data_IF_194404904408
#
_entry.id   IF_194404904408
#
_cell.length_a   1.000
_cell.length_b   1.000
_cell.length_c   1.000
_cell.angle_alpha   90.00
_cell.angle_beta   90.00
_cell.angle_gamma   90.00
#
_symmetry.space_group_name_H-M   'P 1'
#
loop_
_entity.id
_entity.type
_entity.pdbx_description
1 polymer ?
#
# COMPACT_ATOMS: atom_id res chain seq x y z
N UNK A 1 70.57 -26.96 46.54
CA UNK A 1 68.92 -27.26 46.24
C UNK A 1 69.07 -25.90 46.03
N UNK A 2 68.50 -25.22 47.05
CA UNK A 2 67.43 -23.83 47.12
C UNK A 2 68.21 -22.54 46.09
N UNK A 3 70.33 -22.53 45.89
CA UNK A 3 69.54 -21.41 45.02
C UNK A 3 69.69 -21.94 43.53
N UNK A 4 69.26 -23.16 43.13
CA UNK A 4 68.61 -24.24 40.98
C UNK A 4 67.52 -23.63 41.07
N UNK A 5 66.47 -23.81 42.52
CA UNK A 5 65.35 -23.68 42.26
C UNK A 5 64.52 -22.51 42.22
N UNK A 6 65.26 -21.56 42.88
CA UNK A 6 65.40 -19.81 42.68
C UNK A 6 65.76 -19.55 41.10
N UNK A 7 67.07 -20.13 40.79
CA UNK A 7 67.57 -19.99 39.32
C UNK A 7 66.36 -20.07 38.19
N UNK A 8 65.40 -21.16 38.24
CA UNK A 8 64.24 -22.11 37.82
C UNK A 8 63.20 -21.56 37.83
N UNK A 9 62.92 -21.25 39.17
CA UNK A 9 61.78 -20.32 39.44
C UNK A 9 61.60 -18.57 38.49
N UNK A 10 62.71 -17.92 38.76
CA UNK A 10 62.93 -16.72 37.99
C UNK A 10 62.69 -17.19 36.10
N UNK A 11 63.74 -18.02 35.70
CA UNK A 11 63.63 -18.30 34.41
C UNK A 11 62.18 -18.52 33.79
N UNK A 12 61.15 -19.31 34.97
CA UNK A 12 59.92 -19.61 34.39
C UNK A 12 58.95 -18.16 34.41
N UNK A 13 59.17 -17.24 35.70
CA UNK A 13 58.64 -16.33 35.72
C UNK A 13 58.59 -15.32 34.10
N UNK A 14 60.31 -15.30 34.22
CA UNK A 14 60.87 -14.70 33.12
C UNK A 14 59.84 -15.28 32.07
N UNK A 15 59.62 -16.63 31.62
CA UNK A 15 59.27 -16.67 30.31
C UNK A 15 57.45 -16.64 30.04
N UNK A 16 57.30 -16.60 31.38
CA UNK A 16 55.79 -16.48 31.85
C UNK A 16 55.76 -14.55 31.43
N UNK A 17 56.38 -13.68 31.48
CA UNK A 17 56.46 -12.69 31.59
C UNK A 17 57.16 -12.05 30.08
N UNK A 18 57.85 -13.21 29.52
CA UNK A 18 58.37 -12.80 27.71
C UNK A 18 57.11 -13.51 27.05
N UNK A 19 56.06 -14.25 27.16
CA UNK A 19 54.96 -14.53 27.20
C UNK A 19 53.61 -13.45 27.36
N UNK A 20 54.31 -12.42 28.17
CA UNK A 20 53.58 -11.05 29.02
C UNK A 20 53.33 -10.19 27.65
N UNK A 21 51.82 -10.58 27.21
CA UNK A 21 51.20 -9.53 26.66
C UNK A 21 51.73 -9.23 25.34
N UNK A 22 51.19 -10.68 24.16
CA UNK A 22 50.82 -10.38 22.56
C UNK A 22 49.83 -9.58 22.65
N UNK A 23 50.15 -7.93 22.55
CA UNK A 23 49.12 -7.59 22.64
C UNK A 23 48.13 -8.16 21.35
N UNK A 24 47.26 -8.83 21.37
CA UNK A 24 46.30 -9.26 20.36
C UNK A 24 45.25 -8.05 20.44
N UNK A 25 45.20 -8.00 18.74
CA UNK A 25 43.90 -6.97 18.27
C UNK A 25 42.60 -8.50 18.14
N UNK A 26 41.52 -7.65 17.65
CA UNK A 26 40.37 -8.41 17.30
C UNK A 26 40.49 -8.27 16.28
N UNK A 27 39.91 -9.40 15.34
CA UNK A 27 39.57 -9.31 13.73
C UNK A 27 38.10 -9.45 13.92
N UNK A 28 37.77 -8.46 13.59
CA UNK A 28 35.98 -8.70 12.82
C UNK A 28 35.89 -9.00 11.65
N UNK A 29 35.02 -10.44 11.59
CA UNK A 29 34.72 -11.02 10.38
C UNK A 29 33.51 -10.61 9.93
N UNK A 30 32.98 -10.57 8.75
CA UNK A 30 31.59 -10.27 8.15
C UNK A 30 31.63 -11.98 7.02
N UNK A 31 30.85 -12.88 7.51
CA UNK A 31 30.45 -14.15 6.76
C UNK A 31 31.81 -14.70 6.86
N UNK A 32 32.52 -14.42 7.46
CA UNK A 32 34.12 -15.54 7.80
C UNK A 32 34.98 -14.68 7.52
N UNK A 33 34.79 -13.47 6.50
CA UNK A 33 36.20 -12.86 6.15
C UNK A 33 36.46 -12.25 6.25
N UNK A 34 37.69 -11.73 6.89
CA UNK A 34 38.31 -10.67 7.93
C UNK A 34 38.13 -9.01 6.99
N UNK A 35 37.43 -8.66 7.50
CA UNK A 35 37.03 -6.75 7.17
C UNK A 35 38.02 -5.91 8.26
N UNK A 36 38.11 -6.12 9.37
CA UNK A 36 39.02 -5.21 9.53
C UNK A 36 39.77 -5.44 11.28
N UNK A 37 40.86 -5.11 11.66
CA UNK A 37 41.02 -5.14 13.07
C UNK A 37 40.81 -3.90 14.05
N UNK A 38 40.43 -3.81 15.27
CA UNK A 38 39.99 -3.31 16.21
C UNK A 38 40.94 -3.95 18.06
N UNK A 39 41.42 -2.81 18.16
CA UNK A 39 42.11 -2.74 19.77
C UNK A 39 41.97 -4.08 20.73
N UNK A 40 40.60 -4.35 21.07
CA UNK A 40 40.34 -5.31 22.24
C UNK A 40 38.73 -5.53 21.61
N UNK A 41 38.13 -6.57 22.44
CA UNK A 41 36.93 -7.24 22.42
C UNK A 41 36.01 -6.16 22.18
N UNK A 42 36.06 -5.54 23.40
CA UNK A 42 35.22 -4.02 23.91
C UNK A 42 35.48 -2.98 22.50
N UNK A 43 36.14 -2.87 21.96
CA UNK A 43 36.30 -2.00 20.85
C UNK A 43 35.23 -2.90 19.90
N UNK A 44 35.38 -4.26 19.43
CA UNK A 44 34.60 -4.81 18.73
C UNK A 44 33.34 -4.99 19.07
N UNK A 45 32.72 -5.09 20.15
CA UNK A 45 31.56 -4.74 20.49
C UNK A 45 31.10 -3.65 20.56
N UNK A 46 31.93 -2.08 21.11
CA UNK A 46 31.26 -1.06 20.60
C UNK A 46 31.25 -1.13 19.21
N UNK A 47 32.05 -1.27 18.19
CA UNK A 47 31.44 -0.82 16.61
C UNK A 47 30.41 -2.03 16.35
N UNK A 48 30.38 -2.82 16.79
CA UNK A 48 28.96 -4.26 16.42
C UNK A 48 27.71 -2.99 16.74
N UNK A 49 27.79 -2.53 18.22
CA UNK A 49 27.01 -1.71 19.05
C UNK A 49 25.98 -0.35 18.22
N UNK A 50 27.31 -0.44 17.57
CA UNK A 50 27.13 1.61 16.74
C UNK A 50 26.99 1.00 15.41
N UNK A 51 26.99 0.06 14.72
CA UNK A 51 26.34 -0.17 13.53
C UNK A 51 24.82 -0.36 13.81
N UNK A 52 24.35 -1.25 14.92
CA UNK A 52 22.88 -1.76 14.99
C UNK A 52 22.35 -0.45 15.40
N UNK A 53 22.87 0.39 16.23
CA UNK A 53 22.46 1.58 16.85
C UNK A 53 22.43 2.84 15.79
N UNK A 54 23.25 2.93 14.59
CA UNK A 54 23.24 3.50 12.88
C UNK A 54 22.09 3.44 12.28
N UNK A 55 22.19 2.16 12.13
CA UNK A 55 21.22 1.78 11.18
C UNK A 55 19.67 1.55 11.80
N UNK A 56 19.85 1.16 12.60
CA UNK A 56 18.09 1.70 13.27
C UNK A 56 17.58 2.67 13.27
N UNK A 57 18.76 3.27 13.83
CA UNK A 57 18.03 5.16 14.13
C UNK A 57 17.00 4.83 15.28
N UNK A 58 15.84 5.60 14.70
CA UNK A 58 14.99 5.46 15.83
C UNK A 58 13.67 4.79 15.69
N UNK A 59 13.79 3.67 14.96
CA UNK A 59 13.41 2.95 14.71
C UNK A 59 13.22 1.59 15.99
N UNK A 60 11.70 1.30 16.09
CA UNK A 60 11.56 0.71 17.07
C UNK A 60 12.01 -0.89 17.14
N UNK A 61 11.98 -1.34 18.42
CA UNK A 61 12.47 -3.25 17.95
C UNK A 61 14.19 -3.13 18.03
N UNK A 62 14.37 -4.04 18.46
CA UNK A 62 15.83 -5.02 18.19
C UNK A 62 16.27 -4.67 17.17
N UNK A 63 17.74 -4.71 16.83
CA UNK A 63 18.20 -4.39 15.13
C UNK A 63 19.02 -5.88 15.07
N UNK A 64 19.31 -6.29 14.16
CA UNK A 64 20.61 -7.17 14.16
C UNK A 64 20.94 -7.24 12.33
N UNK A 65 21.76 -7.61 12.50
CA UNK A 65 22.92 -8.12 10.98
C UNK A 65 22.31 -8.83 10.08
N UNK A 66 21.97 -8.87 9.16
CA UNK A 66 21.67 -9.54 7.93
C UNK A 66 22.84 -10.32 7.87
N UNK A 67 24.34 -10.23 7.69
CA UNK A 67 25.49 -10.80 7.52
C UNK A 67 25.94 -11.76 9.22
N UNK A 68 26.59 -12.73 9.09
CA UNK A 68 27.25 -13.24 9.90
C UNK A 68 28.18 -12.39 10.60
N UNK A 69 28.23 -11.57 11.87
CA UNK A 69 29.15 -10.94 12.61
C UNK A 69 30.07 -12.30 13.77
N UNK A 70 31.05 -12.05 13.18
CA UNK A 70 32.13 -12.96 14.38
C UNK A 70 33.50 -12.04 14.46
N UNK A 71 34.24 -12.07 15.87
CA UNK A 71 34.98 -11.90 16.06
C UNK A 71 35.82 -12.97 16.91
N UNK A 72 37.29 -12.25 16.50
CA UNK A 72 38.26 -13.55 16.95
C UNK A 72 40.11 -13.12 17.47
N UNK A 73 40.72 -13.55 18.28
CA UNK A 73 41.72 -12.79 18.65
C UNK A 73 42.70 -13.02 17.53
N UNK A 74 43.57 -11.86 17.41
CA UNK A 74 44.75 -12.01 16.24
C UNK A 74 45.78 -11.21 16.46
N UNK A 75 46.82 -12.01 16.37
CA UNK A 75 47.91 -11.40 16.57
C UNK A 75 48.36 -10.27 15.23
N UNK A 76 48.76 -9.29 16.56
CA UNK A 76 49.55 -8.16 15.48
C UNK A 76 50.68 -8.26 15.00
N UNK A 77 51.27 -8.78 13.56
CA UNK A 77 52.22 -8.60 13.37
C UNK A 77 52.87 -7.25 12.48
N UNK A 78 52.04 -6.19 12.89
CA UNK A 78 52.67 -5.13 12.14
C UNK A 78 51.81 -4.92 10.74
N UNK A 79 51.76 -5.55 10.30
CA UNK A 79 51.19 -5.49 8.44
C UNK A 79 50.15 -5.05 8.15
N UNK A 80 49.21 -4.93 9.03
CA UNK A 80 47.95 -4.55 9.38
C UNK A 80 47.33 -3.84 9.74
N UNK A 81 46.64 -2.24 9.71
CA UNK A 81 45.99 -1.31 10.55
C UNK A 81 45.51 -1.97 11.47
N UNK A 82 45.50 -0.97 12.63
CA UNK A 82 43.92 -1.48 14.14
C UNK A 82 43.51 -0.12 14.01
N UNK A 83 42.25 -0.57 13.40
CA UNK A 83 41.42 0.59 13.42
C UNK A 83 40.73 1.36 15.10
N UNK A 84 40.55 2.77 14.65
CA UNK A 84 39.73 2.79 16.09
C UNK A 84 38.12 2.26 15.67
N UNK A 85 37.56 2.90 16.91
CA UNK A 85 36.18 2.04 16.86
C UNK A 85 35.14 3.22 15.52
N UNK A 86 35.08 4.44 15.43
CA UNK A 86 34.69 5.28 14.43
C UNK A 86 35.18 4.74 12.95
N UNK A 87 35.88 4.53 12.66
CA UNK A 87 36.59 4.41 11.47
C UNK A 87 36.17 2.49 11.19
N UNK A 88 36.55 1.88 11.75
CA UNK A 88 35.80 0.52 11.55
C UNK A 88 34.32 0.54 11.74
N UNK A 89 33.49 1.21 12.61
CA UNK A 89 31.79 1.18 12.04
C UNK A 89 32.15 2.14 10.74
N UNK A 90 32.53 3.01 10.26
CA UNK A 90 32.44 3.81 9.04
C UNK A 90 32.47 2.94 7.85
N UNK A 91 33.45 1.97 7.67
CA UNK A 91 33.87 1.31 6.61
C UNK A 91 33.10 -0.22 6.84
N UNK A 92 32.29 -0.45 8.14
CA UNK A 92 31.95 -1.63 8.02
C UNK A 92 30.28 -1.36 7.95
N UNK A 93 29.59 -0.19 7.85
CA UNK A 93 28.52 0.43 7.63
C UNK A 93 28.06 0.38 6.27
N UNK A 94 28.92 0.24 5.09
CA UNK A 94 29.33 -0.67 3.44
C UNK A 94 29.18 -1.66 3.77
N UNK A 95 29.18 -2.83 4.35
CA UNK A 95 29.27 -3.93 4.13
C UNK A 95 28.43 -4.91 5.26
N UNK A 96 27.61 -4.08 5.46
CA UNK A 96 26.30 -4.66 6.74
C UNK A 96 24.93 -4.28 6.29
N UNK A 97 24.01 -4.75 6.40
CA UNK A 97 22.84 -4.84 6.28
C UNK A 97 22.16 -4.65 8.32
N UNK A 98 21.60 -3.96 8.52
CA UNK A 98 20.80 -3.37 9.57
C UNK A 98 19.33 -4.00 9.10
N UNK A 99 19.27 -4.94 9.84
CA UNK A 99 17.77 -5.69 10.06
C UNK A 99 16.63 -5.14 11.34
N UNK A 100 15.37 -4.68 11.09
CA UNK A 100 14.72 -4.24 12.29
C UNK A 100 13.53 -5.61 12.30
N UNK A 101 12.91 -5.74 13.30
CA UNK A 101 11.01 -6.06 13.04
C UNK A 101 10.36 -4.79 12.94
N UNK A 102 9.67 -4.88 12.19
CA UNK A 102 9.06 -4.35 11.03
C UNK A 102 7.32 -4.56 11.08
N UNK A 103 6.66 -4.05 11.28
CA UNK A 103 4.88 -4.20 10.77
C UNK A 103 5.23 -4.10 9.49
N UNK A 104 3.97 -5.09 8.86
CA UNK A 104 4.40 -5.06 7.06
C UNK A 104 2.46 -5.69 7.11
N UNK A 105 2.50 -4.78 6.07
CA UNK A 105 0.82 -4.64 5.52
C UNK A 105 1.25 -5.42 4.08
N UNK A 106 0.40 -6.46 4.41
CA UNK A 106 0.16 -7.32 2.97
C UNK A 106 -0.91 -6.73 2.60
N UNK A 107 -0.88 -7.49 0.95
CA UNK A 107 -2.01 -7.41 0.55
C UNK A 107 -2.45 -8.46 -0.88
N UNK A 108 -3.23 -8.94 -0.30
CA UNK A 108 -3.93 -10.56 -1.18
C UNK A 108 -2.71 -11.38 -1.24
N UNK A 109 -1.63 -11.09 0.20
CA UNK A 109 -0.57 -12.31 0.77
C UNK A 109 0.29 -11.74 0.21
N UNK A 110 0.92 -10.59 -0.77
CA UNK A 110 2.19 -9.93 -0.95
C UNK A 110 2.60 -8.88 0.06
N UNK A 111 3.36 -9.07 1.01
CA UNK A 111 4.61 -8.11 1.28
C UNK A 111 4.55 -6.39 0.31
N UNK A 112 3.78 -5.63 1.00
CA UNK A 112 4.12 -4.44 -0.02
C UNK A 112 4.44 -2.97 1.14
N UNK A 113 3.94 -2.90 2.36
CA UNK A 113 5.33 -1.57 2.92
C UNK A 113 5.16 -2.28 4.29
N UNK A 114 6.62 -1.87 4.65
CA UNK A 114 7.43 -2.01 6.01
C UNK A 114 7.03 -0.77 6.73
N UNK A 115 6.59 -0.81 8.45
CA UNK A 115 6.47 -0.13 8.82
C UNK A 115 6.73 0.25 10.02
N UNK A 116 7.01 0.74 10.97
CA UNK A 116 7.99 1.55 12.50
C UNK A 116 6.70 0.02 13.26
N UNK A 117 5.89 0.34 13.20
CA UNK A 117 4.94 -0.54 14.43
C UNK A 117 3.22 -0.98 13.60
N UNK A 118 2.63 -1.71 14.09
CA UNK A 118 1.42 -2.35 14.11
C UNK A 118 0.24 -1.15 14.03
N UNK A 119 0.45 -0.43 15.85
CA UNK A 119 -0.59 0.55 15.29
C UNK A 119 0.19 2.00 14.24
N UNK A 120 1.20 1.99 13.39
CA UNK A 120 1.74 2.97 12.81
C UNK A 120 0.97 2.32 11.47
N UNK A 121 1.33 0.82 11.05
CA UNK A 121 0.41 0.34 9.99
C UNK A 121 -1.49 0.49 10.24
N UNK A 122 -2.00 0.38 11.03
CA UNK A 122 -3.38 0.70 11.34
C UNK A 122 -4.15 2.16 10.90
N UNK A 123 -2.83 2.91 11.28
CA UNK A 123 -2.78 4.76 11.21
C UNK A 123 -2.94 5.23 9.86
N UNK A 124 -1.73 4.08 9.33
CA UNK A 124 -1.85 4.11 7.60
C UNK A 124 -3.32 4.00 6.90
N UNK A 125 -3.92 2.79 7.25
CA UNK A 125 -4.58 2.10 6.95
C UNK A 125 -5.85 2.56 7.00
N UNK A 126 -6.11 3.19 7.98
CA UNK A 126 -7.17 4.17 8.70
C UNK A 126 -6.88 5.66 8.51
N UNK A 127 -6.20 6.37 7.15
CA UNK A 127 -6.22 6.94 6.81
C UNK A 127 -6.22 7.13 5.50
N UNK A 128 -6.25 6.02 4.78
CA UNK A 128 -6.73 5.54 3.50
C UNK A 128 -8.28 5.35 3.27
N UNK A 129 -8.89 4.64 4.50
CA UNK A 129 -9.97 4.60 4.66
C UNK A 129 -10.69 5.41 4.60
N UNK A 130 -10.34 7.01 5.48
CA UNK A 130 -10.66 8.04 5.52
C UNK A 130 -11.05 9.26 4.35
N UNK A 131 -9.72 8.78 3.27
CA UNK A 131 -9.90 9.50 1.92
C UNK A 131 -11.51 9.00 0.73
N UNK A 132 -12.17 7.82 1.38
CA UNK A 132 -12.80 7.93 0.02
C UNK A 132 -14.21 7.57 0.98
N UNK A 133 -14.64 8.81 2.14
CA UNK A 133 -15.90 8.80 2.44
C UNK A 133 -16.78 9.77 1.86
N UNK A 134 -17.74 9.55 0.79
CA UNK A 134 -18.63 10.59 0.34
C UNK A 134 -18.89 11.74 1.14
N UNK A 135 -18.77 12.71 0.80
CA UNK A 135 -18.89 13.84 1.82
C UNK A 135 -20.83 14.28 1.42
N UNK A 136 -20.97 14.46 2.61
CA UNK A 136 -22.98 14.21 3.52
C UNK A 136 -23.68 13.23 3.04
N UNK A 137 -23.31 11.91 2.45
CA UNK A 137 -23.92 10.92 2.45
C UNK A 137 -23.56 10.05 4.31
N UNK A 138 -24.50 9.35 4.10
CA UNK A 138 -24.32 8.54 5.52
C UNK A 138 -24.22 7.38 5.38
N UNK A 139 -23.00 7.32 5.87
CA UNK A 139 -22.07 5.57 5.96
C UNK A 139 -22.69 4.50 7.16
N UNK A 140 -23.44 3.72 5.95
CA UNK A 140 -24.36 2.59 6.90
C UNK A 140 -23.41 0.91 7.61
N UNK A 141 -22.16 0.93 6.60
CA UNK A 141 -20.82 0.04 7.06
C UNK A 141 -20.16 0.31 7.38
N UNK A 142 -18.92 0.31 7.91
CA UNK A 142 -17.63 0.25 8.22
C UNK A 142 -17.11 0.56 6.84
N UNK A 143 -15.57 0.85 6.58
CA UNK A 143 -14.97 0.86 5.37
C UNK A 143 -14.00 0.00 5.41
N UNK A 144 -14.35 -0.81 4.50
CA UNK A 144 -13.39 -1.93 4.27
C UNK A 144 -12.29 -1.84 2.72
N UNK A 145 -11.30 -3.22 3.05
CA UNK A 145 -11.20 -3.58 1.61
C UNK A 145 -11.51 -4.20 0.57
N UNK A 146 -11.28 -4.36 -0.59
CA UNK A 146 -11.63 -5.10 -1.30
C UNK A 146 -10.56 -6.41 -1.33
N UNK A 147 -9.58 -6.09 -0.94
CA UNK A 147 -8.09 -6.98 -1.37
C UNK A 147 -8.07 -7.54 0.14
N UNK A 148 -7.26 -8.45 0.38
CA UNK A 148 -7.21 -9.09 1.68
C UNK A 148 -5.92 -9.02 2.31
N UNK A 149 -5.95 -7.34 3.11
CA UNK A 149 -5.21 -6.62 3.76
C UNK A 149 -5.06 -7.05 5.58
N UNK A 150 -3.55 -7.33 5.85
CA UNK A 150 -3.16 -7.68 6.78
C UNK A 150 -2.00 -7.10 7.17
N UNK A 151 -1.81 -6.87 8.57
CA UNK A 151 -0.56 -6.79 9.13
C UNK A 151 -0.03 -8.03 9.94
N UNK A 152 1.53 -8.18 9.02
CA UNK A 152 2.12 -9.11 10.08
C UNK A 152 3.43 -8.53 10.26
N UNK A 153 4.18 -9.35 10.84
CA UNK A 153 5.94 -8.58 12.03
C UNK A 153 6.97 -9.68 10.83
N UNK A 154 7.91 -9.04 10.56
CA UNK A 154 8.89 -9.27 10.00
C UNK A 154 9.91 -8.67 9.60
N UNK A 155 11.35 -9.11 10.10
CA UNK A 155 12.58 -8.72 9.60
C UNK A 155 12.63 -7.93 8.69
N UNK A 156 12.92 -6.76 8.36
CA UNK A 156 13.10 -5.79 7.55
C UNK A 156 14.40 -5.12 7.15
N UNK A 157 14.83 -4.67 6.36
CA UNK A 157 15.66 -3.56 6.47
C UNK A 157 15.11 -2.70 7.05
N UNK A 158 16.18 -1.95 8.00
CA UNK A 158 15.76 -0.69 8.61
C UNK A 158 15.79 0.45 7.08
N UNK A 159 16.76 0.51 6.37
CA UNK A 159 16.47 1.40 5.41
C UNK A 159 15.10 1.09 4.37
N UNK A 160 14.66 0.40 4.35
CA UNK A 160 12.93 -0.26 3.63
C UNK A 160 11.44 -0.12 4.43
N UNK A 161 12.15 0.78 5.94
CA UNK A 161 11.03 0.95 6.78
C UNK A 161 10.16 2.24 6.54
N UNK A 162 8.98 2.58 6.13
CA UNK A 162 8.98 3.89 6.02
C UNK A 162 7.99 4.73 7.34
N UNK A 163 8.60 5.94 7.74
CA UNK A 163 8.23 6.32 9.03
C UNK A 163 7.22 7.64 8.80
N UNK A 164 6.88 7.60 7.48
CA UNK A 164 5.82 8.63 6.96
C UNK A 164 4.88 8.42 6.30
N UNK A 165 3.67 8.40 7.37
CA UNK A 165 2.19 7.91 6.95
C UNK A 165 1.93 7.99 5.48
N UNK A 166 2.17 9.27 4.88
CA UNK A 166 1.72 9.44 3.33
C UNK A 166 2.90 8.95 2.95
N UNK A 167 3.86 8.62 2.70
CA UNK A 167 4.87 8.08 1.88
C UNK A 167 4.12 6.57 1.61
N UNK A 168 3.74 5.76 3.14
CA UNK A 168 2.99 4.53 3.27
C UNK A 168 1.68 4.66 2.36
N UNK A 169 1.13 5.40 2.58
CA UNK A 169 -0.44 5.70 1.78
C UNK A 169 0.26 6.23 0.55
N UNK A 170 0.80 6.05 -0.49
CA UNK A 170 1.49 6.69 -1.43
C UNK A 170 1.47 5.00 -2.13
N UNK A 171 2.48 4.13 -1.44
CA UNK A 171 2.75 2.92 -1.52
C UNK A 171 1.51 2.09 -1.73
N UNK A 172 0.79 2.25 -1.07
CA UNK A 172 -0.57 1.58 -0.75
C UNK A 172 -1.55 1.94 -2.00
N UNK A 173 -1.33 2.96 -2.14
CA UNK A 173 -2.68 4.11 -3.00
C UNK A 173 -2.63 4.37 -4.34
N UNK A 174 -1.59 3.18 -5.31
CA UNK A 174 -1.42 3.19 -6.73
C UNK A 174 -2.45 2.41 -7.11
N UNK A 175 -3.46 3.28 -7.52
CA UNK A 175 -4.30 1.92 -7.85
C UNK A 175 -4.19 0.43 -8.61
N UNK A 176 -4.47 -0.50 -8.35
CA UNK A 176 -4.15 -1.90 -9.31
C UNK A 176 -3.60 -1.70 -10.52
N UNK A 177 -2.27 -1.58 -10.70
CA UNK A 177 -1.41 -1.05 -11.89
C UNK A 177 -1.10 -2.38 -12.12
N UNK A 178 -1.47 -2.73 -13.41
CA UNK A 178 -1.12 -4.26 -13.84
C UNK A 178 0.44 -3.90 -14.43
N UNK A 179 1.39 -5.09 -14.53
CA UNK A 179 2.92 -4.36 -14.24
C UNK A 179 2.80 -4.45 -15.81
N UNK A 180 3.56 -3.22 -16.39
CA UNK A 180 3.59 -2.33 -17.77
C UNK A 180 4.38 -3.74 -18.49
N UNK A 181 3.41 -4.21 -19.51
CA UNK A 181 4.60 -5.14 -20.46
C UNK A 181 4.81 -4.00 -21.63
N UNK A 182 6.43 -4.00 -21.59
CA UNK A 182 7.30 -3.33 -22.82
C UNK A 182 7.19 -4.87 -23.50
N UNK A 183 7.37 -4.40 -25.19
CA UNK A 183 7.95 -5.42 -26.24
C UNK A 183 8.97 -4.78 -26.71
N UNK A 184 10.18 -5.51 -26.60
CA UNK A 184 11.46 -5.21 -27.12
C UNK A 184 11.86 -4.93 -28.26
N UNK A 185 11.81 -3.88 -28.79
CA UNK A 185 12.28 -2.98 -30.02
C UNK A 185 13.64 -3.21 -30.49
N UNK A 186 13.98 -3.35 -31.59
CA UNK A 186 14.77 -3.58 -32.77
C UNK A 186 16.19 -2.56 -32.19
N UNK A 187 17.35 -3.59 -31.89
CA UNK A 187 18.11 -2.76 -31.23
C UNK A 187 18.19 -2.28 -29.98
N UNK A 188 17.45 -2.87 -29.04
CA UNK A 188 17.25 -2.75 -27.72
C UNK A 188 17.98 -3.73 -26.41
N UNK A 189 18.78 -3.47 -25.69
CA UNK A 189 19.03 -4.65 -24.68
C UNK A 189 18.90 -3.81 -23.08
N UNK A 190 18.93 -4.81 -22.05
CA UNK A 190 18.51 -4.68 -20.84
C UNK A 190 18.71 -3.70 -20.40
N UNK A 191 19.95 -3.01 -20.20
CA UNK A 191 20.16 -1.70 -19.70
C UNK A 191 19.42 -0.62 -20.12
N UNK A 192 19.91 -0.37 -21.71
CA UNK A 192 18.95 0.46 -22.20
C UNK A 192 17.32 0.51 -21.78
N UNK A 193 16.75 -0.38 -21.36
CA UNK A 193 15.17 -0.51 -21.47
C UNK A 193 15.14 -0.42 -19.91
N UNK A 194 16.39 -0.25 -19.03
CA UNK A 194 16.41 -0.32 -17.58
C UNK A 194 16.03 1.34 -17.55
N UNK A 195 16.92 1.51 -18.47
CA UNK A 195 17.29 3.09 -17.70
C UNK A 195 16.42 4.32 -18.81
N UNK A 196 15.32 3.80 -19.74
CA UNK A 196 14.71 4.34 -20.26
C UNK A 196 13.29 4.55 -18.75
N UNK A 197 13.21 3.09 -18.57
CA UNK A 197 12.25 3.26 -17.74
C UNK A 197 12.06 3.11 -16.19
N UNK A 198 13.74 4.08 -15.48
CA UNK A 198 14.23 4.72 -14.67
C UNK A 198 14.33 3.42 -13.11
N UNK A 199 14.61 2.27 -14.13
CA UNK A 199 15.14 1.18 -12.97
C UNK A 199 16.52 0.50 -13.15
N UNK A 200 17.06 0.17 -12.26
CA UNK A 200 18.24 -0.38 -12.50
C UNK A 200 18.58 -1.89 -12.87
N UNK A 201 19.27 -2.49 -13.85
CA UNK A 201 19.01 -3.99 -14.32
C UNK A 201 18.88 -5.00 -13.48
N UNK A 202 19.05 -4.90 -11.86
CA UNK A 202 18.96 -5.73 -11.33
C UNK A 202 17.41 -5.72 -10.75
N UNK A 203 16.79 -4.49 -10.61
CA UNK A 203 15.30 -4.39 -10.60
C UNK A 203 14.79 -5.08 -12.22
N UNK A 204 15.03 -4.77 -12.87
CA UNK A 204 15.00 -5.37 -14.23
C UNK A 204 14.48 -7.00 -13.99
N UNK A 205 15.69 -7.56 -13.98
CA UNK A 205 16.13 -8.67 -13.53
C UNK A 205 15.03 -9.82 -12.10
N UNK A 206 15.32 -8.74 -11.18
CA UNK A 206 13.73 -9.38 -10.17
C UNK A 206 12.25 -8.87 -10.85
N UNK A 207 11.71 -8.39 -11.63
CA UNK A 207 10.71 -8.34 -12.62
C UNK A 207 10.61 -9.41 -13.75
N UNK A 208 11.60 -9.73 -13.71
CA UNK A 208 11.83 -11.06 -14.75
C UNK A 208 12.42 -11.95 -14.81
N UNK A 209 12.47 -12.77 -13.53
CA UNK A 209 13.74 -13.24 -13.25
C UNK A 209 14.00 -14.99 -14.33
N UNK A 210 13.14 -14.89 -14.71
CA UNK A 210 13.27 -16.37 -15.76
C UNK A 210 14.26 -15.77 -17.76
N UNK A 211 14.16 -14.19 -17.16
CA UNK A 211 15.66 -13.93 -18.38
C UNK A 211 16.86 -13.63 -17.63
N UNK A 212 17.26 -14.08 -16.04
CA UNK A 212 18.40 -14.04 -16.20
C UNK A 212 19.31 -14.87 -16.36
N UNK A 213 20.01 -14.54 -17.40
CA UNK A 213 21.40 -15.18 -18.16
C UNK A 213 21.03 -15.19 -19.50
N UNK A 214 19.77 -15.17 -19.84
CA UNK A 214 19.38 -15.02 -21.28
C UNK A 214 19.36 -13.62 -22.04
N UNK A 215 19.50 -13.90 -23.16
CA UNK A 215 19.47 -12.60 -24.61
C UNK A 215 18.13 -12.12 -24.34
N UNK A 216 17.69 -10.91 -24.26
CA UNK A 216 16.34 -10.55 -25.20
C UNK A 216 16.46 -10.38 -26.26
N UNK A 217 15.08 -10.62 -27.24
CA UNK A 217 14.89 -10.63 -28.59
C UNK A 217 13.86 -9.66 -28.70
N UNK A 218 14.18 -8.78 -30.28
CA UNK A 218 12.87 -7.69 -30.45
C UNK A 218 11.83 -8.71 -30.56
N UNK A 219 10.81 -8.20 -29.97
CA UNK A 219 9.12 -9.11 -30.09
C UNK A 219 9.01 -9.73 -28.49
N UNK A 220 10.02 -9.38 -27.93
CA UNK A 220 9.81 -10.22 -26.62
C UNK A 220 9.26 -8.88 -25.80
N UNK A 221 8.54 -10.21 -24.48
CA UNK A 221 7.20 -9.22 -24.17
C UNK A 221 8.01 -9.01 -22.37
N UNK A 222 8.52 -8.09 -21.70
CA UNK A 222 9.10 -7.87 -20.77
C UNK A 222 8.37 -6.90 -19.76
N UNK A 223 8.38 -7.09 -18.59
CA UNK A 223 7.89 -6.24 -17.68
C UNK A 223 8.79 -5.03 -17.18
N UNK A 224 8.24 -4.24 -17.30
CA UNK A 224 9.23 -2.88 -17.37
C UNK A 224 8.15 -1.67 -15.58
N UNK A 225 7.73 -2.65 -15.48
CA UNK A 225 6.80 -1.96 -13.78
C UNK A 225 6.49 -3.22 -13.47
N UNK A 226 7.00 -3.10 -11.68
CA UNK A 226 6.34 -3.85 -11.05
C UNK A 226 4.40 -3.45 -11.43
N UNK A 227 3.95 -4.74 -10.87
CA UNK A 227 2.22 -4.38 -10.78
C UNK A 227 2.40 -3.78 -9.41
N UNK A 228 1.67 -2.71 -9.41
CA UNK A 228 1.14 -2.04 -8.14
C UNK A 228 0.16 -2.79 -7.16
N UNK A 229 0.07 -3.68 -6.04
CA UNK A 229 -0.67 -3.78 -5.40
C UNK A 229 -1.32 -2.72 -4.91
N UNK A 230 -2.40 -1.71 -5.18
CA UNK A 230 -3.01 -0.95 -4.78
C UNK A 230 -4.42 -1.75 -3.99
N UNK A 231 -4.45 -1.13 -2.78
CA UNK A 231 -6.15 -1.42 -1.85
C UNK A 231 -7.38 -0.53 -2.75
N UNK A 232 -8.42 -1.09 -2.62
CA UNK A 232 -9.09 -0.75 -2.97
C UNK A 232 -9.84 -0.39 -1.62
N UNK A 233 -10.44 0.82 -1.38
CA UNK A 233 -11.57 0.80 -0.22
C UNK A 233 -13.11 1.14 -0.92
N UNK A 234 -13.71 -0.05 0.18
CA UNK A 234 -15.11 -0.63 -0.20
C UNK A 234 -15.79 0.63 0.78
N UNK A 235 -16.64 1.66 -0.06
CA UNK A 235 -17.44 2.43 1.29
C UNK A 235 -19.22 2.14 0.35
N UNK A 236 -20.20 1.56 1.93
CA UNK A 236 -21.52 1.88 1.49
C UNK A 236 -22.36 2.72 2.05
N UNK A 237 -23.00 3.49 1.63
CA UNK A 237 -23.57 4.97 2.14
C UNK A 237 -25.02 4.59 1.71
N UNK A 238 -25.96 5.39 2.58
CA UNK A 238 -27.17 5.40 2.47
C UNK A 238 -27.89 6.85 2.16
N UNK A 239 -28.33 7.64 0.41
CA UNK A 239 -29.08 8.34 0.23
C UNK A 239 -30.66 8.62 0.39
N UNK A 240 -31.41 9.45 0.70
CA UNK A 240 -32.34 9.20 0.55
C UNK A 240 -32.37 10.67 -0.20
N UNK A 241 -33.30 10.88 -1.81
CA UNK A 241 -34.10 12.01 -2.40
C UNK A 241 -35.18 11.56 -2.73
N UNK A 242 -36.26 13.24 -2.41
CA UNK A 242 -37.47 13.68 -2.82
C UNK A 242 -37.12 13.56 -4.21
N UNK A 243 -38.35 13.00 -5.00
CA UNK A 243 -38.56 12.89 -6.06
C UNK A 243 -40.08 13.14 -5.91
N UNK A 244 -40.61 14.17 -7.73
CA UNK A 244 -41.60 13.96 -7.68
C UNK A 244 -43.00 12.84 -8.12
N UNK A 245 -43.67 13.01 -7.67
CA UNK A 245 -45.12 11.65 -8.65
C UNK A 245 -45.90 12.61 -9.44
N UNK A 246 -46.03 12.20 -11.16
CA UNK A 246 -47.08 12.84 -11.54
C UNK A 246 -48.22 12.07 -11.42
N UNK A 247 -49.49 13.24 -11.29
CA UNK A 247 -50.55 13.28 -11.38
C UNK A 247 -50.95 11.64 -12.48
N UNK A 248 -51.73 11.15 -11.58
CA UNK A 248 -52.43 10.15 -12.70
C UNK A 248 -53.85 10.49 -13.32
N UNK A 249 -53.87 10.52 -14.73
CA UNK A 249 -55.23 11.19 -15.34
C UNK A 249 -56.64 10.11 -15.38
N UNK A 250 -57.41 10.63 -14.69
CA UNK A 250 -58.93 10.27 -14.45
C UNK A 250 -59.59 10.81 -15.47
N UNK A 251 -60.36 10.11 -17.05
CA UNK A 251 -61.19 10.38 -17.62
C UNK A 251 -62.47 10.16 -17.37
N UNK A 252 -63.23 11.50 -16.93
CA UNK A 252 -64.62 11.65 -16.95
C UNK A 252 -65.32 12.04 -18.23
N UNK A 253 -66.51 10.81 -18.22
CA UNK A 253 -66.89 10.94 -19.51
C UNK A 253 -68.43 11.55 -19.26
N UNK A 254 -68.90 12.89 -20.35
CA UNK A 254 -69.89 13.97 -20.59
C UNK A 254 -70.36 14.41 -21.67
N UNK A 255 -71.52 14.28 -21.24
CA UNK A 255 -72.31 15.03 -22.61
C UNK A 255 -72.56 16.43 -22.48
N UNK A 256 -72.05 17.01 -22.20
CA UNK A 256 -71.71 18.69 -22.54
C UNK A 256 -70.58 18.45 -23.40
N UNK A 257 -69.85 17.72 -23.36
CA UNK A 257 -69.43 17.64 -24.91
C UNK A 257 -69.47 16.94 -25.50
N UNK A 258 -68.90 17.28 -27.14
CA UNK A 258 -68.95 16.22 -28.45
C UNK A 258 -68.23 15.19 -28.59
N UNK A 259 -68.75 13.76 -28.59
CA UNK A 259 -67.65 12.95 -29.30
C UNK A 259 -66.33 13.08 -29.87
N UNK A 260 -65.77 12.48 -29.24
CA UNK A 260 -64.53 12.81 -30.01
C UNK A 260 -63.35 14.67 -29.25
N UNK A 261 -64.24 15.39 -28.63
CA UNK A 261 -63.41 16.27 -27.71
C UNK A 261 -63.18 15.99 -26.47
N UNK A 262 -62.16 16.39 -26.26
CA UNK A 262 -61.91 16.17 -24.47
C UNK A 262 -61.24 17.70 -23.93
N UNK A 263 -61.47 17.82 -22.51
CA UNK A 263 -61.05 19.01 -21.94
C UNK A 263 -60.47 19.11 -20.47
N UNK A 264 -59.35 19.38 -20.28
CA UNK A 264 -58.68 19.45 -18.97
C UNK A 264 -59.45 19.46 -18.07
N UNK A 265 -60.23 19.22 -16.91
CA UNK A 265 -60.86 19.77 -15.89
C UNK A 265 -59.88 20.19 -15.07
N UNK A 266 -59.22 19.65 -14.85
CA UNK A 266 -57.94 19.49 -13.27
C UNK A 266 -56.83 19.07 -13.67
N UNK A 267 -55.70 19.82 -13.80
CA UNK A 267 -54.35 19.65 -13.52
C UNK A 267 -53.92 18.68 -12.64
N UNK A 268 -54.53 18.49 -11.91
CA UNK A 268 -54.08 17.49 -10.91
C UNK A 268 -52.71 18.22 -10.47
N UNK A 269 -52.40 17.73 -8.85
CA UNK A 269 -50.51 18.21 -8.17
C UNK A 269 -49.92 17.08 -8.12
N UNK A 270 -48.50 17.07 -8.80
CA UNK A 270 -47.53 16.01 -8.46
C UNK A 270 -47.44 15.69 -6.74
N UNK A 271 -47.40 14.34 -6.59
CA UNK A 271 -47.46 14.18 -4.98
C UNK A 271 -45.81 13.93 -5.02
N UNK A 272 -45.19 13.43 -4.07
CA UNK A 272 -43.42 13.54 -3.52
C UNK A 272 -43.59 11.96 -2.94
N UNK A 273 -42.48 11.33 -3.56
CA UNK A 273 -42.07 10.24 -2.52
C UNK A 273 -40.69 10.36 -2.01
N UNK A 274 -40.20 10.14 -1.20
CA UNK A 274 -39.06 9.27 -0.34
C UNK A 274 -38.50 8.40 -1.35
N UNK A 275 -37.57 8.16 -2.01
CA UNK A 275 -36.51 7.12 -2.33
C UNK A 275 -35.31 6.99 -1.66
N UNK A 276 -34.74 5.91 -1.01
CA UNK A 276 -33.67 5.86 0.00
C UNK A 276 -32.95 4.68 -0.98
N UNK A 277 -31.73 5.31 -1.44
CA UNK A 277 -30.91 4.27 -2.02
C UNK A 277 -29.67 3.83 -0.96
N UNK A 278 -29.06 2.70 -1.36
CA UNK A 278 -27.80 2.24 -1.18
C UNK A 278 -27.06 2.25 -2.17
N UNK A 279 -25.89 3.42 -1.81
CA UNK A 279 -24.63 3.15 -3.20
C UNK A 279 -23.75 2.63 -2.23
N UNK A 280 -23.04 1.87 -3.40
CA UNK A 280 -21.21 1.54 -3.24
C UNK A 280 -20.21 1.94 -3.85
N UNK A 281 -19.69 1.99 -3.09
CA UNK A 281 -18.22 2.91 -4.15
C UNK A 281 -17.24 2.11 -3.78
N UNK A 282 -16.45 1.86 -5.01
CA UNK A 282 -14.96 1.66 -4.98
C UNK A 282 -14.29 2.28 -4.98
N UNK A 283 -13.20 2.47 -4.14
CA UNK A 283 -12.26 4.51 -3.97
C UNK A 283 -13.96 5.20 -4.18
N UNK A 284 -13.62 6.67 -5.39
CA UNK A 284 -14.72 7.35 -5.10
C UNK A 284 -15.32 7.02 -5.94
N UNK A 285 -15.38 6.41 -6.97
CA UNK A 285 -16.36 5.87 -7.92
C UNK A 285 -17.54 5.02 -7.65
N UNK A 286 -18.79 5.16 -7.47
CA UNK A 286 -20.17 5.15 -7.57
C UNK A 286 -19.80 3.50 -8.58
N UNK A 287 -20.17 2.14 -7.97
CA UNK A 287 -20.22 0.78 -8.78
C UNK A 287 -21.67 0.35 -8.96
N UNK A 288 -22.37 0.37 -7.80
CA UNK A 288 -24.05 -0.06 -7.19
C UNK A 288 -24.26 0.95 -6.77
N UNK A 289 -25.84 0.95 -7.62
CA UNK A 289 -26.79 1.71 -6.41
C UNK A 289 -28.14 0.73 -6.69
N UNK A 290 -28.66 0.58 -4.76
CA UNK A 290 -29.80 -0.21 -5.09
C UNK A 290 -30.52 0.35 -4.37
N UNK A 291 -32.04 0.32 -4.88
CA UNK A 291 -33.41 0.82 -3.99
C UNK A 291 -33.49 0.22 -2.93
N UNK A 292 -33.35 0.62 -1.63
CA UNK A 292 -34.15 0.26 -0.02
C UNK A 292 -34.88 0.23 0.02
N UNK A 293 -35.91 1.28 -0.49
CA UNK A 293 -37.39 2.02 0.59
C UNK A 293 -37.72 3.03 -0.64
N UNK A 294 -38.97 2.85 -0.40
CA UNK A 294 -39.91 4.02 -1.30
C UNK A 294 -41.12 4.18 -0.64
N UNK A 295 -41.04 5.89 0.58
CA UNK A 295 -42.19 5.78 1.32
C UNK A 295 -42.63 7.30 0.60
N UNK A 296 -43.89 7.52 0.06
CA UNK A 296 -44.64 7.87 -0.64
C UNK A 296 -45.23 9.09 0.74
N UNK A 297 -44.54 10.68 0.78
CA UNK A 297 -45.08 11.42 1.33
C UNK A 297 -46.14 12.46 1.51
N UNK A 298 -46.18 12.49 0.02
CA UNK A 298 -47.28 13.42 -0.32
C UNK A 298 -47.93 12.37 -1.48
N UNK A 299 -49.48 12.45 -1.68
CA UNK A 299 -50.15 11.62 -2.89
C UNK A 299 -50.34 12.40 -3.74
N UNK A 300 -50.34 12.20 -4.82
CA UNK A 300 -50.67 12.95 -6.07
C UNK A 300 -52.00 13.30 -6.14
N UNK A 301 -52.58 14.11 -6.60
CA UNK A 301 -54.43 14.22 -6.70
C UNK A 301 -54.12 14.49 -8.07
N UNK A 302 -55.94 13.38 -8.72
CA UNK A 302 -55.96 13.02 -9.70
C UNK A 302 -55.44 14.49 -10.91
N UNK A 303 -55.16 14.26 -12.12
CA UNK A 303 -55.53 14.90 -13.03
C UNK A 303 -56.82 14.54 -14.22
N UNK A 304 -57.76 15.19 -14.04
CA UNK A 304 -59.57 14.80 -14.29
C UNK A 304 -59.41 15.63 -16.35
N UNK A 305 -59.84 14.50 -17.10
CA UNK A 305 -59.53 15.15 -18.35
C UNK A 305 -61.39 14.76 -18.41
N UNK A 306 -61.90 15.63 -19.26
CA UNK A 306 -63.49 14.89 -19.61
C UNK A 306 -63.07 14.77 -21.02
N UNK A 307 -63.84 13.50 -21.20
CA UNK A 307 -64.23 13.19 -22.54
C UNK A 307 -65.64 13.01 -23.12
N UNK A 308 -66.54 13.51 -24.02
CA UNK A 308 -67.38 13.68 -25.08
C UNK A 308 -67.87 12.71 -25.16
N UNK A 309 -69.22 12.69 -24.47
CA UNK A 309 -70.45 11.53 -25.05
C UNK A 309 -71.33 12.06 -25.61
N UNK A 310 -71.66 13.25 -25.85
CA UNK A 310 -72.44 13.71 -26.90
C UNK A 310 -72.72 13.22 -28.13
N UNK A 311 -73.51 12.68 -28.61
CA UNK A 311 -73.73 12.98 -30.53
C UNK A 311 -73.93 14.39 -31.14
N UNK A 312 -73.52 14.17 -32.44
CA UNK A 312 -73.27 15.72 -33.19
C UNK A 312 -75.13 15.97 -33.04
N UNK A 313 -75.13 17.27 -32.44
CA UNK A 313 -76.70 17.58 -32.92
C UNK A 313 -77.51 17.51 -34.38
N UNK A 314 -78.20 17.14 -34.75
CA UNK A 314 -79.09 16.34 -35.98
C UNK A 314 -78.36 17.91 -37.15
N UNK A 315 -78.04 17.58 -38.01
CA UNK A 315 -77.28 18.43 -39.31
C UNK A 315 -79.03 18.56 -39.66
N UNK A 316 -79.56 20.34 -39.24
CA UNK A 316 -80.39 20.47 -39.75
C UNK A 316 -80.33 20.11 -41.12
N UNK A 317 -81.00 19.25 -41.92
CA UNK A 317 -81.44 19.88 -43.34
C UNK A 317 -81.39 21.21 -43.76
N UNK A 318 -80.44 21.38 -44.50
CA UNK A 318 -80.94 22.63 -45.65
C UNK A 318 -82.19 22.02 -46.26
N UNK A 319 -83.73 22.52 -45.90
CA UNK A 319 -84.42 22.56 -46.91
C UNK A 319 -84.05 23.60 -48.22
N UNK A 320 -83.40 23.26 -49.25
CA UNK A 320 -83.32 24.03 -50.36
C UNK A 320 -84.49 23.37 -51.65
N UNK A 321 -85.31 24.15 -51.31
CA UNK A 321 -86.81 23.67 -52.02
C UNK A 321 -86.77 23.33 -53.53
#
# INVERSE_FOLDING_TARGET
>A
MASVILLALVVLLAAVLITGSRRNARAIKIDGALACLVRDQRAAQRVHDELLAQGRGTLPGEASLEQQWSDEPWPVDGSRDVLGIREATELLGELVVVMVDAATIEVDGHPTVNLPSKEFAQDVLDTIKHQYVPEGEKLIEGQTFLEDVKITSRLARADSVLTEIAAAVEALGTTKAEAEVYTVKPGEFVEKISADHGMTVQQFYDLNPELRGNVIHPGDKVKVSRALVGITVKTVTEVSETLDVPPEVERVHTATLQRGQTRVASEGVPGKKVVTSLRTYHNARLVEEKVRDTQTIEAPTLKKVMVGTADAPPTGGASEG
#
